data_IF_215928099713
#
_entry.id   IF_215928099713
#
_cell.length_a   1.000
_cell.length_b   1.000
_cell.length_c   1.000
_cell.angle_alpha   90.00
_cell.angle_beta   90.00
_cell.angle_gamma   90.00
#
_symmetry.space_group_name_H-M   'P 1'
#
loop_
_entity.id
_entity.type
_entity.pdbx_description
1 polymer ?
#
# COMPACT_ATOMS: atom_id res chain seq x y z
N UNK A 1 -14.43 12.52 0.60
CA UNK A 1 -13.81 13.61 0.08
C UNK A 1 -13.97 14.21 -1.00
N UNK A 2 -13.64 13.07 -1.99
CA UNK A 2 -13.70 14.06 -3.07
C UNK A 2 -14.89 13.90 -4.16
N UNK A 3 -15.91 13.08 -3.76
CA UNK A 3 -17.56 13.30 -4.04
C UNK A 3 -18.31 14.50 -3.83
N UNK A 4 -17.58 15.46 -2.38
CA UNK A 4 -18.36 16.21 -2.09
C UNK A 4 -19.45 16.03 -1.29
N UNK A 5 -19.72 14.52 -1.07
CA UNK A 5 -21.12 14.35 -0.13
C UNK A 5 -20.44 13.74 1.09
N UNK A 6 -21.12 15.14 1.81
CA UNK A 6 -21.30 14.66 3.63
C UNK A 6 -21.46 13.56 4.00
N UNK A 7 -20.92 13.33 4.76
CA UNK A 7 -21.14 12.32 5.56
C UNK A 7 -22.54 11.78 6.99
N UNK A 8 -23.48 11.21 6.60
CA UNK A 8 -24.16 11.33 6.98
C UNK A 8 -24.29 10.66 8.71
N UNK A 9 -24.73 11.09 9.48
CA UNK A 9 -24.37 10.44 10.78
C UNK A 9 -25.23 10.39 11.65
N UNK A 10 -25.10 9.12 12.95
CA UNK A 10 -26.19 9.25 13.82
C UNK A 10 -25.97 10.34 14.94
N UNK A 11 -26.92 10.20 16.00
CA UNK A 11 -26.95 11.54 16.99
C UNK A 11 -25.36 11.42 17.52
N UNK A 12 -25.22 10.24 17.70
CA UNK A 12 -23.67 9.88 18.33
C UNK A 12 -22.93 10.24 18.02
N UNK A 13 -22.74 10.58 16.53
CA UNK A 13 -21.63 10.80 15.54
C UNK A 13 -21.19 9.47 15.24
N UNK A 14 -21.65 8.49 15.07
CA UNK A 14 -21.68 7.32 14.05
C UNK A 14 -21.57 7.37 12.71
N UNK A 15 -21.36 6.63 11.67
CA UNK A 15 -21.42 6.91 10.27
C UNK A 15 -23.10 6.14 10.06
N UNK A 16 -24.21 7.22 9.48
CA UNK A 16 -25.47 6.15 9.23
C UNK A 16 -25.76 5.32 8.42
N UNK A 17 -24.51 5.35 7.48
CA UNK A 17 -24.68 4.80 5.82
C UNK A 17 -23.39 4.79 5.24
N UNK A 18 -23.06 3.96 4.72
CA UNK A 18 -21.78 3.74 3.70
C UNK A 18 -21.62 4.59 2.94
N UNK A 19 -20.42 5.17 2.05
CA UNK A 19 -20.25 6.01 1.12
C UNK A 19 -20.77 5.15 -0.54
N UNK A 20 -21.42 5.61 -1.46
CA UNK A 20 -21.88 4.62 -2.46
C UNK A 20 -20.88 4.53 -3.54
N UNK A 21 -19.68 5.50 -3.42
CA UNK A 21 -19.00 4.91 -4.46
C UNK A 21 -17.64 4.08 -3.67
N UNK A 22 -17.73 3.42 -2.65
CA UNK A 22 -17.41 2.53 -1.99
C UNK A 22 -17.46 1.11 -2.86
N UNK A 23 -15.72 0.69 -3.07
CA UNK A 23 -15.45 -0.86 -3.19
C UNK A 23 -14.59 -1.47 -2.81
N UNK A 24 -15.02 -2.89 -2.59
CA UNK A 24 -13.76 -3.63 -1.57
C UNK A 24 -12.46 -3.45 -2.74
N UNK A 25 -11.76 -3.43 -1.65
CA UNK A 25 -10.09 -3.15 -2.61
C UNK A 25 -8.89 -3.75 -1.81
N UNK A 26 -7.87 -4.16 -2.45
CA UNK A 26 -6.64 -4.66 -1.66
C UNK A 26 -5.95 -4.12 -1.06
N UNK A 27 -6.24 -2.83 -0.69
CA UNK A 27 -5.28 -1.86 0.21
C UNK A 27 -5.85 -2.44 1.93
N UNK A 28 -4.92 -2.88 2.35
CA UNK A 28 -5.84 -3.16 3.78
C UNK A 28 -5.47 -2.04 4.66
N UNK A 29 -6.29 -1.68 5.69
CA UNK A 29 -6.13 -0.70 6.26
C UNK A 29 -6.52 0.83 6.45
N UNK A 30 -6.54 0.52 4.93
CA UNK A 30 -7.33 1.91 4.36
C UNK A 30 -8.31 2.29 4.00
N UNK A 31 -9.13 3.25 3.63
CA UNK A 31 -10.50 3.32 3.34
C UNK A 31 -11.51 2.88 3.36
N UNK A 32 -12.22 2.88 4.86
CA UNK A 32 -13.42 2.85 5.20
C UNK A 32 -14.68 3.02 4.49
N UNK A 33 -15.66 2.57 4.60
CA UNK A 33 -16.54 2.80 3.66
C UNK A 33 -17.40 3.77 3.99
N UNK A 34 -17.17 4.82 5.17
CA UNK A 34 -17.68 5.54 5.80
C UNK A 34 -16.30 6.84 5.93
N UNK A 35 -16.73 8.38 6.12
CA UNK A 35 -16.09 9.13 6.87
C UNK A 35 -15.70 9.65 8.02
N UNK A 36 -14.29 8.77 8.52
CA UNK A 36 -13.80 8.94 10.11
C UNK A 36 -14.39 10.22 10.68
N UNK A 37 -15.47 9.65 12.08
CA UNK A 37 -15.58 11.21 12.58
C UNK A 37 -14.05 11.83 13.13
N UNK A 38 -13.25 11.34 13.18
CA UNK A 38 -11.59 11.81 14.01
C UNK A 38 -11.46 12.41 12.89
N UNK A 39 -11.72 12.51 11.47
CA UNK A 39 -10.97 13.01 10.07
C UNK A 39 -11.77 14.40 9.74
N UNK A 40 -12.87 14.67 10.97
CA UNK A 40 -14.04 15.77 10.19
C UNK A 40 -13.44 17.25 10.79
N UNK A 41 -13.35 17.74 11.87
CA UNK A 41 -12.18 18.72 11.79
C UNK A 41 -11.48 19.20 10.72
N UNK A 42 -10.86 18.35 10.22
CA UNK A 42 -9.64 18.53 8.90
C UNK A 42 -9.93 18.63 7.94
N UNK A 43 -11.15 18.03 7.72
CA UNK A 43 -12.07 18.31 6.66
C UNK A 43 -13.03 19.61 6.38
N UNK A 44 -13.66 20.17 7.60
CA UNK A 44 -14.50 20.94 7.59
C UNK A 44 -12.96 22.33 7.56
N UNK A 45 -12.27 22.26 8.49
CA UNK A 45 -11.06 23.28 8.51
C UNK A 45 -9.62 22.86 7.04
N UNK A 46 -10.34 21.92 5.65
CA UNK A 46 -9.26 22.11 4.90
C UNK A 46 -7.83 21.85 5.43
N UNK A 47 -7.51 20.90 6.28
CA UNK A 47 -6.16 20.91 6.39
C UNK A 47 -5.24 19.77 5.64
N UNK A 48 -5.73 19.73 4.31
CA UNK A 48 -5.01 19.08 3.67
C UNK A 48 -4.91 19.75 2.23
N UNK A 49 -4.54 19.75 1.38
CA UNK A 49 -3.55 20.21 0.18
C UNK A 49 -4.18 19.67 -1.42
N UNK A 50 -4.43 18.13 -1.05
CA UNK A 50 -4.66 17.28 -2.39
C UNK A 50 -5.13 15.66 -1.67
N UNK A 51 -6.50 15.17 -2.17
CA UNK A 51 -6.38 13.75 -2.39
C UNK A 51 -6.10 13.18 -3.26
N UNK A 52 -5.02 12.68 -3.87
CA UNK A 52 -4.67 11.74 -4.87
C UNK A 52 -5.19 10.24 -4.32
N UNK A 53 -5.98 9.76 -5.39
CA UNK A 53 -6.67 8.48 -5.62
C UNK A 53 -5.34 7.53 -6.17
N UNK A 54 -4.89 6.11 -5.14
CA UNK A 54 -3.78 5.29 -6.02
C UNK A 54 -4.28 3.38 -6.38
N UNK A 55 -4.81 3.30 -7.03
CA UNK A 55 -4.79 2.16 -7.74
C UNK A 55 -4.59 1.00 -6.66
N UNK A 56 -4.94 -0.34 -6.03
CA UNK A 56 -4.10 -1.12 -5.71
C UNK A 56 -3.07 -2.23 -6.17
N UNK A 57 -3.10 -2.32 -7.48
CA UNK A 57 -1.95 -2.99 -7.91
C UNK A 57 -0.75 -1.95 -8.30
N UNK A 58 -0.50 -0.84 -7.79
CA UNK A 58 0.47 0.63 -7.22
C UNK A 58 0.72 0.12 -6.41
N UNK A 59 0.32 0.24 -5.27
CA UNK A 59 0.48 -0.21 -3.83
C UNK A 59 1.51 -1.72 -3.73
N UNK A 60 0.84 -2.20 -4.63
CA UNK A 60 1.70 -3.57 -4.36
C UNK A 60 2.69 -3.53 -5.26
N UNK A 61 2.98 -3.21 -6.54
CA UNK A 61 3.95 -2.51 -7.15
C UNK A 61 5.13 -1.94 -6.50
N UNK A 62 4.95 -0.99 -5.43
CA UNK A 62 5.46 -0.59 -5.09
C UNK A 62 6.33 -0.92 -3.78
N UNK A 63 5.24 -1.78 -3.09
CA UNK A 63 5.43 -2.67 -2.12
C UNK A 63 6.98 -3.73 -2.30
N UNK A 64 6.89 -4.49 -3.22
CA UNK A 64 7.70 -5.33 -3.89
C UNK A 64 8.66 -4.08 -4.52
N UNK A 65 8.76 -3.44 -4.99
CA UNK A 65 9.99 -2.50 -5.64
C UNK A 65 11.23 -2.05 -3.96
N UNK A 66 10.14 -1.23 -3.45
CA UNK A 66 10.95 -1.10 -2.04
C UNK A 66 11.24 -2.12 -1.56
N UNK A 67 11.11 -3.45 -1.57
CA UNK A 67 11.75 -4.55 -0.90
C UNK A 67 12.77 -5.02 -1.42
N UNK A 68 12.91 -4.90 -2.83
CA UNK A 68 13.86 -5.54 -3.30
C UNK A 68 14.87 -4.35 -3.53
N UNK A 69 14.51 -3.29 -3.70
CA UNK A 69 15.54 -2.19 -4.31
C UNK A 69 16.45 -1.55 -3.13
N UNK A 70 15.46 -1.60 -1.88
CA UNK A 70 15.83 -0.67 -1.67
C UNK A 70 15.89 -1.27 0.24
N UNK A 71 15.25 -2.69 0.33
CA UNK A 71 15.48 -3.61 1.50
C UNK A 71 14.68 -2.99 2.64
N UNK A 72 13.60 -2.13 2.23
CA UNK A 72 12.63 -1.95 3.08
C UNK A 72 11.20 -2.45 2.55
N UNK A 73 10.97 -3.59 4.04
CA UNK A 73 10.10 -4.42 3.56
C UNK A 73 8.50 -4.60 4.38
N UNK A 74 7.16 -3.72 3.12
CA UNK A 74 6.17 -2.85 3.60
C UNK A 74 4.87 -3.78 3.10
N UNK A 75 3.87 -3.47 4.14
CA UNK A 75 2.63 -3.99 3.36
C UNK A 75 1.86 -3.09 2.27
N UNK A 76 1.15 -3.32 1.44
CA UNK A 76 0.49 -2.69 0.43
C UNK A 76 0.26 -1.26 0.67
N UNK A 77 -0.18 -1.08 2.02
CA UNK A 77 -0.25 0.73 1.98
C UNK A 77 1.01 1.75 2.38
N UNK A 78 1.34 0.70 2.53
CA UNK A 78 3.09 1.73 2.09
C UNK A 78 3.76 1.64 1.03
N UNK A 79 3.81 0.53 0.36
CA UNK A 79 3.78 0.88 -1.34
C UNK A 79 2.84 1.66 -1.80
N UNK A 80 1.67 1.84 -1.37
CA UNK A 80 0.51 2.81 -1.96
C UNK A 80 1.15 4.23 -1.56
N UNK A 81 1.35 4.32 -0.43
CA UNK A 81 1.56 5.82 -0.09
C UNK A 81 3.31 6.08 -0.91
N UNK A 82 4.01 5.40 -0.96
CA UNK A 82 4.90 5.76 -1.49
C UNK A 82 4.75 5.82 -2.86
N UNK A 83 4.05 5.07 -3.65
CA UNK A 83 3.60 5.24 -5.14
C UNK A 83 3.19 6.89 -5.44
N UNK A 84 2.39 6.95 -4.15
CA UNK A 84 1.57 8.72 -4.43
C UNK A 84 2.86 9.43 -4.35
N UNK A 85 3.90 9.24 -2.85
CA UNK A 85 4.85 9.92 -3.35
C UNK A 85 6.17 10.17 -4.10
N UNK A 86 6.50 8.99 -4.91
CA UNK A 86 7.06 8.97 -6.38
C UNK A 86 6.17 9.62 -7.39
N UNK A 87 4.87 9.60 -7.23
CA UNK A 87 4.10 10.88 -8.24
C UNK A 87 4.72 12.08 -7.98
N UNK A 88 4.40 12.33 -7.04
CA UNK A 88 4.74 13.72 -6.14
C UNK A 88 6.07 14.23 -6.69
N UNK A 89 7.11 13.87 -6.24
CA UNK A 89 8.48 13.93 -6.15
C UNK A 89 8.71 13.71 -8.13
N UNK A 90 7.82 13.22 -8.83
CA UNK A 90 8.03 13.27 -10.26
C UNK A 90 8.14 14.89 -11.14
N UNK A 91 6.84 15.75 -10.06
CA UNK A 91 6.59 16.80 -10.67
C UNK A 91 7.38 17.99 -9.67
N UNK A 92 7.99 17.58 -8.49
CA UNK A 92 8.09 18.45 -7.46
C UNK A 92 9.73 19.53 -8.04
N UNK A 93 10.15 21.06 -7.66
CA UNK A 93 11.00 20.67 -8.17
C UNK A 93 12.53 20.25 -7.54
N UNK A 94 13.33 20.59 -8.45
CA UNK A 94 14.80 19.97 -7.82
C UNK A 94 15.09 20.39 -6.59
N UNK A 95 15.65 19.63 -5.60
CA UNK A 95 16.02 19.52 -4.12
C UNK A 95 14.91 19.71 -3.38
N UNK A 96 13.47 19.52 -3.48
CA UNK A 96 12.53 19.23 -2.96
C UNK A 96 12.53 17.77 -1.91
N UNK A 97 12.30 17.90 -0.65
CA UNK A 97 12.10 16.55 -0.19
C UNK A 97 10.45 16.37 0.47
N UNK A 98 10.35 14.95 0.17
CA UNK A 98 9.19 14.36 0.42
C UNK A 98 9.17 13.22 1.75
N UNK A 99 8.36 13.57 2.74
CA UNK A 99 8.32 12.14 3.57
C UNK A 99 6.76 11.68 3.29
N UNK A 100 7.10 10.47 3.22
CA UNK A 100 5.95 9.32 3.42
C UNK A 100 6.03 8.19 4.73
N UNK A 101 4.29 8.08 4.80
CA UNK A 101 4.82 6.97 5.93
C UNK A 101 4.35 5.22 5.64
N UNK A 102 4.82 4.61 5.76
CA UNK A 102 4.80 3.25 5.48
C UNK A 102 4.32 2.72 6.86
N UNK A 103 2.89 1.94 6.57
CA UNK A 103 2.77 2.03 8.00
C UNK A 103 2.95 0.99 9.30
N UNK A 104 3.26 -0.17 8.22
CA UNK A 104 3.36 -1.56 8.80
C UNK A 104 4.38 -2.46 8.00
N UNK A 105 4.93 -3.61 8.37
CA UNK A 105 5.63 -4.67 8.21
C UNK A 105 5.08 -5.37 6.97
N UNK A 106 5.52 -5.79 5.76
CA UNK A 106 5.16 -6.73 5.20
C UNK A 106 4.85 -8.32 5.50
N UNK A 107 5.73 -8.68 6.46
CA UNK A 107 5.54 -9.84 7.09
C UNK A 107 3.91 -10.36 6.89
N UNK A 108 3.02 -9.45 7.56
CA UNK A 108 1.50 -9.73 7.77
C UNK A 108 0.94 -10.08 6.62
N UNK A 109 1.56 -9.85 5.00
CA UNK A 109 0.60 -10.05 4.05
C UNK A 109 0.83 -11.21 3.19
N UNK A 110 1.75 -12.26 3.65
CA UNK A 110 1.98 -13.32 2.68
C UNK A 110 1.15 -14.71 2.21
N UNK A 111 -0.10 -13.67 2.84
CA UNK A 111 -1.59 -14.63 2.61
C UNK A 111 -2.32 -13.83 1.85
N UNK A 112 -1.74 -12.75 1.13
CA UNK A 112 -2.53 -11.68 0.41
C UNK A 112 -1.95 -11.80 -1.46
N UNK A 113 -2.17 -10.56 -2.05
CA UNK A 113 -1.46 -10.63 -3.34
C UNK A 113 -0.93 -9.95 -3.23
N UNK A 114 0.07 -9.51 -2.25
CA UNK A 114 1.42 -8.87 -2.02
C UNK A 114 2.23 -10.36 -2.34
N UNK A 115 2.12 -11.07 -2.12
CA UNK A 115 2.88 -12.46 -2.27
C UNK A 115 2.41 -13.55 -3.56
N UNK A 116 1.67 -12.45 -4.41
CA UNK A 116 1.30 -13.48 -5.84
C UNK A 116 2.03 -13.43 -6.53
N UNK A 117 2.44 -14.66 -7.19
CA UNK A 117 3.60 -15.30 -8.01
C UNK A 117 4.86 -15.86 -7.10
N UNK A 118 4.84 -15.52 -6.03
CA UNK A 118 5.88 -16.35 -5.10
C UNK A 118 5.92 -17.39 -4.38
N UNK A 119 6.44 -18.48 -5.30
CA UNK A 119 6.34 -19.75 -4.70
C UNK A 119 7.16 -20.15 -3.24
N UNK A 120 6.55 -20.83 -2.53
CA UNK A 120 7.38 -21.73 -1.33
C UNK A 120 8.54 -22.50 -1.78
N UNK A 121 8.52 -23.14 -2.92
CA UNK A 121 9.65 -23.72 -3.79
C UNK A 121 10.27 -23.59 -4.40
N UNK A 122 11.61 -23.98 -4.58
CA UNK A 122 12.44 -23.39 -5.80
C UNK A 122 11.54 -24.11 -7.36
N UNK A 123 11.63 -23.24 -8.11
CA UNK A 123 11.51 -23.62 -9.22
C UNK A 123 12.60 -24.96 -10.44
N UNK A 124 12.48 -24.58 -11.21
CA UNK A 124 13.96 -26.19 -11.88
C UNK A 124 14.81 -25.14 -12.48
N UNK A 125 14.54 -23.64 -12.90
CA UNK A 125 15.57 -22.46 -13.00
C UNK A 125 16.39 -21.88 -11.84
N UNK A 126 15.55 -22.15 -10.67
CA UNK A 126 16.47 -22.00 -9.40
C UNK A 126 16.85 -22.94 -9.04
N UNK A 127 16.59 -24.34 -9.42
CA UNK A 127 17.17 -25.41 -8.76
C UNK A 127 18.60 -25.31 -9.90
N UNK A 128 18.30 -25.35 -10.63
CA UNK A 128 19.43 -25.06 -11.63
C UNK A 128 20.57 -23.93 -11.40
N UNK A 129 20.00 -22.70 -11.29
CA UNK A 129 21.23 -21.55 -10.34
C UNK A 129 21.98 -22.36 -9.59
N UNK A 130 21.17 -22.97 -8.94
CA UNK A 130 21.83 -23.66 -6.74
C UNK A 130 22.48 -24.25 -6.68
N UNK A 131 22.56 -25.34 -7.97
CA UNK A 131 23.38 -26.28 -8.34
C UNK A 131 24.47 -25.86 -9.45
N UNK A 132 24.29 -24.90 -9.60
CA UNK A 132 25.80 -24.05 -10.50
C UNK A 132 26.93 -23.41 -9.54
N UNK A 133 26.77 -23.49 -8.42
CA UNK A 133 27.62 -23.10 -7.45
C UNK A 133 28.34 -24.24 -7.26
N UNK A 134 29.97 -24.47 -6.97
CA UNK A 134 30.46 -25.57 -7.02
C UNK A 134 30.32 -25.55 -5.34
N UNK A 135 29.82 -24.86 -4.36
CA UNK A 135 29.89 -25.13 -2.66
C UNK A 135 28.59 -24.57 -2.49
N UNK A 136 27.91 -25.18 -1.24
CA UNK A 136 26.77 -24.79 -0.44
C UNK A 136 25.37 -24.94 -1.05
N UNK A 137 25.66 -26.12 -1.81
CA UNK A 137 24.17 -26.51 -2.49
C UNK A 137 23.81 -27.74 -1.21
N UNK A 138 22.00 -27.32 -1.72
CA UNK A 138 21.32 -28.00 -0.99
C UNK A 138 21.41 -29.58 -0.79
N UNK A 139 21.86 -30.85 -0.19
CA UNK A 139 21.37 -32.27 -0.02
C UNK A 139 20.54 -32.71 -1.44
N UNK A 140 21.06 -33.85 -1.78
CA UNK A 140 19.88 -34.40 -2.61
C UNK A 140 19.02 -35.23 -2.12
N UNK A 141 17.97 -34.87 -1.86
CA UNK A 141 16.83 -35.56 -1.22
C UNK A 141 16.86 -37.30 -1.70
#
# INVERSE_FOLDING_TARGET
IGSGKAQERGADGAPAASHPAFEPHPIQGWTPDFIPNVLQEAVDASLYDEVVPVPGPEGIKWAKALAQKEGIFTGISGGASFAVARQIAEKATPGSVILCVLPDTGERYMTTPLFDGIEAEMDAEEIALSRSTPGCQFPAE
#
